data_IF_314331531364
#
_entry.id   IF_314331531364
#
_cell.length_a   1.000
_cell.length_b   1.000
_cell.length_c   1.000
_cell.angle_alpha   90.00
_cell.angle_beta   90.00
_cell.angle_gamma   90.00
#
_symmetry.space_group_name_H-M   'P 1'
#
loop_
_entity.id
_entity.type
_entity.pdbx_description
1 polymer ?
#
# COMPACT_ATOMS: atom_id res chain seq x y z
N UNK A 1 20.07 -4.65 -11.85
CA UNK A 1 18.67 -3.95 -12.54
C UNK A 1 18.95 -2.63 -12.15
N UNK A 2 18.46 -1.67 -13.09
CA UNK A 2 18.31 -0.50 -13.15
C UNK A 2 17.11 0.15 -12.51
N UNK A 3 15.81 -0.88 -13.36
CA UNK A 3 14.60 -0.26 -12.52
C UNK A 3 14.07 -0.57 -11.08
N UNK A 4 13.28 0.22 -10.47
CA UNK A 4 13.30 0.61 -8.87
C UNK A 4 11.64 0.04 -8.84
N UNK A 5 11.23 -0.92 -7.80
CA UNK A 5 9.63 -1.26 -7.95
C UNK A 5 9.07 -0.76 -6.45
N UNK A 6 8.03 0.19 -6.84
CA UNK A 6 7.29 0.87 -5.23
C UNK A 6 6.11 0.41 -5.40
N UNK A 7 6.11 0.34 -4.49
CA UNK A 7 4.42 -0.12 -3.59
C UNK A 7 4.12 0.90 -3.88
N UNK A 8 2.38 0.86 -3.83
CA UNK A 8 1.24 2.05 -3.47
C UNK A 8 0.63 1.37 -2.39
N UNK A 9 0.38 2.09 -1.02
CA UNK A 9 -0.74 1.27 -0.57
C UNK A 9 -1.51 2.51 -0.11
N UNK A 10 -3.02 2.29 0.19
CA UNK A 10 -4.13 3.35 1.09
C UNK A 10 -3.69 3.29 2.55
N UNK A 11 -3.73 4.39 3.09
CA UNK A 11 -3.83 4.50 4.72
C UNK A 11 -5.26 3.81 5.13
N UNK A 12 -4.95 2.60 5.94
CA UNK A 12 -5.69 1.79 6.55
C UNK A 12 -5.55 0.54 6.06
N UNK A 13 -4.70 0.01 5.07
CA UNK A 13 -4.18 -1.31 4.81
C UNK A 13 -2.89 -2.04 5.46
N UNK A 14 -2.68 -3.43 5.77
CA UNK A 14 -1.30 -3.74 6.06
C UNK A 14 -0.28 -3.84 5.24
N UNK A 15 -0.21 -3.45 4.17
CA UNK A 15 0.62 -3.81 3.28
C UNK A 15 2.34 -2.34 3.62
N UNK A 16 1.62 -1.20 4.07
CA UNK A 16 3.12 -0.57 4.30
C UNK A 16 3.69 -1.06 5.66
N UNK A 17 3.07 -1.00 6.67
CA UNK A 17 3.62 -1.61 7.74
C UNK A 17 3.86 -2.89 8.21
N UNK A 18 3.59 -4.11 7.31
CA UNK A 18 4.17 -5.11 7.37
C UNK A 18 5.63 -4.85 6.60
N UNK A 19 5.43 -4.14 5.45
CA UNK A 19 7.00 -4.06 4.53
C UNK A 19 7.87 -3.32 5.37
N UNK A 20 7.28 -2.38 6.42
CA UNK A 20 8.59 -0.91 6.72
C UNK A 20 8.73 -1.92 7.94
N UNK A 21 8.07 -2.70 9.05
CA UNK A 21 8.19 -3.21 10.33
C UNK A 21 8.50 -4.51 10.10
N UNK A 22 7.41 -5.45 9.83
CA UNK A 22 7.11 -6.84 9.79
C UNK A 22 6.22 -6.88 10.74
N UNK A 23 5.44 -6.25 11.54
CA UNK A 23 4.06 -6.11 12.57
C UNK A 23 3.21 -5.47 11.30
N UNK A 24 1.59 -6.44 11.92
CA UNK A 24 0.69 -6.13 11.47
C UNK A 24 0.13 -4.79 12.11
N UNK A 25 -0.51 -4.08 11.47
CA UNK A 25 -1.05 -2.58 11.86
C UNK A 25 -2.54 -3.40 12.37
N UNK A 26 -3.09 -1.56 12.82
CA UNK A 26 -4.99 -2.24 12.75
C UNK A 26 -5.20 -1.34 11.48
N UNK A 27 -5.97 -1.70 11.14
CA UNK A 27 -6.65 -1.91 9.74
C UNK A 27 -7.90 -0.70 9.83
N UNK A 28 -8.16 0.25 8.93
CA UNK A 28 -9.06 0.97 8.89
C UNK A 28 -9.69 1.41 7.14
N UNK A 29 -11.64 1.75 7.71
CA UNK A 29 -11.42 1.80 6.00
C UNK A 29 -11.19 3.24 5.06
N UNK A 30 -10.90 2.62 4.22
CA UNK A 30 -10.78 3.57 3.43
C UNK A 30 -11.99 4.08 1.99
N UNK A 31 -11.92 5.15 1.31
CA UNK A 31 -12.84 5.10 -0.05
C UNK A 31 -12.69 4.79 -1.31
N UNK A 32 -10.70 4.75 -1.12
CA UNK A 32 -10.35 4.25 -2.94
C UNK A 32 -10.63 2.94 -2.84
N UNK A 33 -11.06 2.18 -4.15
CA UNK A 33 -11.70 0.95 -4.10
C UNK A 33 -10.53 0.04 -5.10
N UNK A 34 -9.97 -0.99 -5.05
CA UNK A 34 -9.79 -2.10 -5.80
C UNK A 34 -8.09 -2.37 -5.00
N UNK A 35 -7.77 -1.64 -4.22
CA UNK A 35 -6.42 -1.42 -3.91
C UNK A 35 -6.56 -1.72 -2.02
N UNK A 36 -5.02 -2.28 -1.80
CA UNK A 36 -5.05 -2.52 -0.25
C UNK A 36 -5.91 -4.00 0.67
N UNK A 37 -5.78 -4.06 1.68
CA UNK A 37 -6.12 -5.41 1.96
C UNK A 37 -5.66 -5.33 3.99
N UNK A 38 -6.60 -6.01 4.10
CA UNK A 38 -6.60 -6.68 5.54
C UNK A 38 -5.86 -7.55 6.20
N UNK A 39 -5.68 -8.61 5.62
CA UNK A 39 -4.84 -9.62 5.60
C UNK A 39 -3.55 -9.81 4.32
N UNK A 40 -2.17 -11.07 5.13
CA UNK A 40 -1.37 -10.96 4.03
C UNK A 40 -1.78 -12.10 2.91
N UNK A 41 -2.10 -11.74 1.81
CA UNK A 41 -2.52 -12.85 0.63
C UNK A 41 -1.03 -13.74 -0.20
N UNK A 42 -1.37 -14.73 -0.55
CA UNK A 42 -0.09 -15.97 -0.79
C UNK A 42 0.97 -15.27 -2.10
N UNK A 43 -0.14 -14.24 -2.91
CA UNK A 43 0.60 -13.96 -3.93
C UNK A 43 1.57 -12.36 -3.64
N UNK A 44 1.70 -11.95 -2.94
CA UNK A 44 2.39 -10.86 -2.26
C UNK A 44 4.13 -11.38 -1.99
N UNK A 45 5.02 -11.03 -2.63
CA UNK A 45 6.59 -11.05 -2.39
C UNK A 45 6.40 -9.74 -2.09
N UNK A 46 7.42 -9.50 -1.18
CA UNK A 46 7.97 -8.02 -0.42
C UNK A 46 9.41 -7.83 -0.75
N UNK A 47 10.44 -9.24 -0.96
CA UNK A 47 11.76 -8.55 -1.80
C UNK A 47 11.64 -8.30 -2.72
N UNK A 48 10.52 -8.35 -3.80
CA UNK A 48 10.95 -7.58 -5.23
C UNK A 48 10.60 -5.59 -5.18
N UNK A 49 9.91 -5.57 -3.73
CA UNK A 49 9.80 -4.37 -3.39
C UNK A 49 10.81 -3.42 -3.30
N UNK A 50 11.32 -2.43 -3.49
CA UNK A 50 12.55 -1.52 -3.17
C UNK A 50 11.84 -0.46 -1.95
N UNK A 51 11.18 -0.15 -2.47
CA UNK A 51 10.32 1.50 -1.60
C UNK A 51 8.29 0.88 -1.71
N UNK A 52 8.36 1.42 -0.29
CA UNK A 52 6.75 1.66 -0.27
C UNK A 52 6.19 2.92 0.66
N UNK A 53 5.31 3.54 -0.47
CA UNK A 53 4.69 4.96 -0.13
C UNK A 53 2.78 4.57 0.52
N UNK A 54 2.46 5.58 1.57
CA UNK A 54 1.19 5.69 1.74
C UNK A 54 0.43 6.53 1.14
N UNK A 55 -0.82 6.34 0.68
CA UNK A 55 -1.59 7.61 0.12
C UNK A 55 -2.68 7.50 0.95
N UNK A 56 -3.91 8.84 1.00
CA UNK A 56 -4.70 8.67 1.47
C UNK A 56 -6.07 8.81 0.08
N UNK A 57 -7.17 9.13 0.68
CA UNK A 57 -8.59 9.53 -0.32
C UNK A 57 -8.28 10.55 -0.75
N UNK A 58 -7.73 11.68 -0.11
CA UNK A 58 -8.17 13.28 -0.72
C UNK A 58 -6.76 13.22 -2.21
N UNK A 59 -5.61 12.70 -1.69
CA UNK A 59 -4.83 12.93 -2.86
C UNK A 59 -4.85 12.28 -4.11
N UNK A 60 -5.78 10.42 -3.17
CA UNK A 60 -6.12 9.83 -4.71
C UNK A 60 -6.88 10.30 -5.77
N UNK A 61 -8.24 11.13 -5.07
CA UNK A 61 -9.40 11.79 -5.82
C UNK A 61 -8.76 12.82 -6.42
N UNK A 62 -8.15 13.65 -5.99
CA UNK A 62 -7.75 15.10 -6.58
C UNK A 62 -6.45 14.79 -7.94
N UNK A 63 -5.77 13.83 -7.80
CA UNK A 63 -5.20 13.41 -8.51
C UNK A 63 -5.78 12.62 -10.00
N UNK A 64 -6.44 11.56 -9.68
CA UNK A 64 -7.45 11.28 -10.84
C UNK A 64 -8.55 12.04 -11.40
N UNK A 65 -8.66 13.70 -10.51
CA UNK A 65 -9.68 14.51 -11.43
C UNK A 65 -9.16 15.67 -12.16
N UNK A 66 -7.82 15.90 -12.44
CA UNK A 66 -6.33 16.77 -12.86
C UNK A 66 -6.84 16.16 -14.29
#
# INVERSE_FOLDING_TARGET
PHVKILGVDPVGSIFYDLFKTGRQPETFPYKVEGVGQDEMPQNVDFSVIDEMYLVDDKASFNTTRR
#
